data_IF_505948988336
#
_entry.id   IF_505948988336
#
_cell.length_a   1.000
_cell.length_b   1.000
_cell.length_c   1.000
_cell.angle_alpha   90.00
_cell.angle_beta   90.00
_cell.angle_gamma   90.00
#
_symmetry.space_group_name_H-M   'P 1'
#
loop_
_entity.id
_entity.type
_entity.pdbx_description
1 polymer ?
#
# COMPACT_ATOMS: atom_id res chain seq x y z
N UNK A 1 31.31 31.71 -33.61
CA UNK A 1 28.69 31.67 -33.40
C UNK A 1 28.65 29.51 -32.93
N UNK A 2 29.49 29.58 -32.47
CA UNK A 2 29.37 27.66 -32.11
C UNK A 2 29.26 27.37 -30.87
N UNK A 3 29.11 28.18 -29.55
CA UNK A 3 28.91 27.75 -28.20
C UNK A 3 27.26 28.10 -27.75
N UNK A 4 26.52 28.91 -28.95
CA UNK A 4 24.87 28.92 -28.58
C UNK A 4 24.03 27.88 -29.01
N UNK A 5 24.70 26.83 -30.01
CA UNK A 5 23.89 25.44 -30.43
C UNK A 5 23.60 24.51 -29.38
N UNK A 6 25.13 24.59 -28.86
CA UNK A 6 25.48 23.34 -28.13
C UNK A 6 24.72 23.67 -26.60
N UNK A 7 24.40 24.88 -26.20
CA UNK A 7 23.41 24.65 -24.57
C UNK A 7 21.66 24.57 -25.09
N UNK A 8 21.25 24.90 -26.09
CA UNK A 8 20.34 24.83 -26.37
C UNK A 8 19.94 23.24 -27.11
N UNK A 9 20.95 22.45 -27.75
CA UNK A 9 20.51 21.32 -28.02
C UNK A 9 20.75 20.23 -26.24
N UNK A 10 21.23 20.63 -25.34
CA UNK A 10 21.28 19.90 -23.95
C UNK A 10 20.10 20.37 -23.59
N UNK A 11 19.49 21.35 -23.67
CA UNK A 11 18.47 21.73 -23.04
C UNK A 11 17.12 20.88 -23.09
N UNK A 12 17.00 20.53 -24.59
CA UNK A 12 16.13 19.66 -24.79
C UNK A 12 16.20 18.27 -24.38
N UNK A 13 17.17 17.46 -23.94
CA UNK A 13 16.95 16.14 -23.78
C UNK A 13 16.53 15.87 -22.00
N UNK A 14 16.52 17.00 -21.30
CA UNK A 14 16.46 17.00 -20.08
C UNK A 14 14.92 16.84 -19.87
N UNK A 15 14.09 17.97 -20.83
CA UNK A 15 12.76 18.30 -20.91
C UNK A 15 11.95 16.91 -21.13
N UNK A 16 12.48 16.17 -21.79
CA UNK A 16 11.99 14.46 -22.27
C UNK A 16 11.38 13.13 -21.25
N UNK A 17 11.74 12.94 -20.00
CA UNK A 17 12.10 12.12 -18.90
C UNK A 17 10.85 12.58 -18.15
N UNK A 18 9.87 13.07 -18.44
CA UNK A 18 8.71 13.16 -17.10
C UNK A 18 8.01 11.97 -17.75
N UNK A 19 8.72 10.72 -16.50
CA UNK A 19 8.02 9.68 -16.01
C UNK A 19 6.34 9.48 -16.09
N UNK A 20 5.51 9.97 -16.64
CA UNK A 20 4.24 9.47 -16.63
C UNK A 20 3.77 8.25 -15.97
N UNK A 21 4.41 8.15 -14.25
CA UNK A 21 3.87 6.55 -14.03
C UNK A 21 2.42 6.65 -14.08
N UNK A 22 1.64 6.09 -14.84
CA UNK A 22 0.54 5.76 -15.22
C UNK A 22 0.12 4.52 -14.34
N UNK A 23 -0.12 5.35 -12.99
CA UNK A 23 -0.97 3.91 -11.99
C UNK A 23 -2.42 3.37 -12.93
N UNK A 24 -1.62 2.22 -13.34
CA UNK A 24 -2.93 1.18 -13.45
C UNK A 24 -3.86 1.22 -12.26
N UNK A 25 -5.34 1.29 -12.63
CA UNK A 25 -6.03 1.24 -11.52
C UNK A 25 -5.85 -0.47 -11.04
N UNK A 26 -5.10 -1.03 -10.53
CA UNK A 26 -5.41 -2.54 -10.10
C UNK A 26 -6.85 -2.32 -9.48
N UNK A 27 -7.46 -3.71 -9.72
CA UNK A 27 -8.39 -3.96 -9.21
C UNK A 27 -7.60 -4.43 -7.76
N UNK A 28 -7.84 -4.01 -6.47
CA UNK A 28 -7.13 -4.60 -5.31
C UNK A 28 -8.23 -5.72 -5.30
N UNK A 29 -7.41 -6.78 -5.45
CA UNK A 29 -8.02 -8.32 -5.28
C UNK A 29 -7.56 -8.95 -3.67
N UNK A 30 -8.32 -9.80 -3.55
CA UNK A 30 -7.90 -10.18 -2.15
C UNK A 30 -6.97 -10.15 -1.74
N UNK A 31 -5.92 -10.68 -2.52
CA UNK A 31 -4.24 -11.09 -2.52
C UNK A 31 -4.04 -9.75 -2.12
N UNK A 32 -3.88 -8.67 -2.92
CA UNK A 32 -3.43 -7.35 -2.34
C UNK A 32 -3.70 -6.83 -1.37
N UNK A 33 -5.40 -7.03 -1.19
CA UNK A 33 -5.76 -6.25 -0.06
C UNK A 33 -5.27 -6.71 1.39
N UNK A 34 -5.02 -7.92 1.46
CA UNK A 34 -3.96 -8.98 2.08
C UNK A 34 -2.95 -8.33 2.94
N UNK A 35 -2.39 -7.78 1.62
CA UNK A 35 -0.64 -7.37 1.41
C UNK A 35 -0.42 -6.41 2.22
N UNK A 36 -1.61 -5.81 1.44
CA UNK A 36 -1.81 -4.12 2.18
C UNK A 36 -2.22 -3.91 3.53
N UNK A 37 -2.80 -4.29 3.95
CA UNK A 37 -3.73 -4.45 5.33
C UNK A 37 -2.50 -5.26 6.25
N UNK A 38 -1.89 -6.83 5.92
CA UNK A 38 -0.68 -6.68 6.14
C UNK A 38 0.58 -5.73 6.64
N UNK A 39 0.92 -4.80 5.69
CA UNK A 39 1.81 -3.66 5.30
C UNK A 39 1.12 -2.63 6.69
N UNK A 40 -0.15 -2.63 6.44
CA UNK A 40 -0.80 -1.29 7.63
C UNK A 40 -0.76 -1.86 8.89
N UNK A 41 -0.94 -3.07 9.22
CA UNK A 41 -0.55 -3.50 10.53
C UNK A 41 0.78 -4.05 11.23
N UNK A 42 1.58 -4.05 10.43
CA UNK A 42 3.07 -3.39 10.85
C UNK A 42 3.57 -2.14 10.99
N UNK A 43 2.82 -1.39 10.31
CA UNK A 43 3.10 0.03 10.59
C UNK A 43 2.78 0.61 12.03
N UNK A 44 2.28 -0.37 13.07
CA UNK A 44 1.72 0.29 14.02
C UNK A 44 2.43 -0.24 15.00
N UNK A 45 3.40 -0.90 14.65
CA UNK A 45 4.78 -1.51 15.67
C UNK A 45 5.96 -1.67 14.86
N UNK A 46 6.54 -1.48 16.38
CA UNK A 46 8.09 -1.36 16.15
C UNK A 46 9.06 -2.45 15.67
N UNK A 47 8.72 -3.12 16.27
CA UNK A 47 9.44 -4.60 15.84
C UNK A 47 8.18 -5.74 15.76
N UNK A 48 7.54 -5.84 14.45
CA UNK A 48 6.66 -6.87 14.51
C UNK A 48 6.55 -7.61 13.16
N UNK A 49 6.14 -9.01 13.21
CA UNK A 49 5.69 -9.90 12.32
C UNK A 49 4.38 -10.25 12.12
N UNK A 50 4.27 -10.73 10.48
CA UNK A 50 2.89 -11.19 10.35
C UNK A 50 3.11 -12.64 10.63
N UNK A 51 2.28 -13.15 11.53
CA UNK A 51 2.42 -14.47 12.07
C UNK A 51 1.62 -15.47 11.29
N UNK A 52 0.31 -15.04 10.63
CA UNK A 52 -0.67 -15.61 9.65
C UNK A 52 -0.83 -14.82 8.62
N UNK A 53 -1.72 -15.57 7.84
CA UNK A 53 -2.27 -15.09 6.72
C UNK A 53 -3.37 -14.52 7.01
N UNK A 54 -3.54 -12.52 6.54
CA UNK A 54 -4.94 -12.11 7.04
C UNK A 54 -6.00 -12.73 6.12
N UNK A 55 -6.80 -12.18 6.86
CA UNK A 55 -8.22 -12.79 6.17
C UNK A 55 -9.22 -12.03 6.24
N UNK A 56 -9.91 -12.24 4.80
CA UNK A 56 -10.85 -10.81 4.82
C UNK A 56 -12.44 -11.14 5.27
N UNK A 57 -13.03 -10.53 6.13
CA UNK A 57 -14.23 -11.12 6.84
C UNK A 57 -15.49 -10.39 6.39
N UNK A 58 -15.42 -9.13 5.81
CA UNK A 58 -16.54 -8.77 4.86
C UNK A 58 -16.14 -8.22 3.81
N UNK A 59 -17.19 -8.42 2.92
CA UNK A 59 -17.13 -7.15 1.65
C UNK A 59 -18.13 -6.51 2.04
N UNK A 60 -18.15 -5.02 2.44
CA UNK A 60 -18.92 -3.54 2.01
C UNK A 60 -19.47 -3.63 0.60
N UNK A 61 -20.56 -3.96 -0.03
CA UNK A 61 -20.99 -4.07 -1.29
C UNK A 61 -21.08 -2.59 -1.32
N UNK A 62 -21.93 -1.53 -0.96
CA UNK A 62 -22.17 -0.01 -1.33
C UNK A 62 -21.12 0.76 -1.44
N UNK A 63 -19.83 0.16 -0.75
CA UNK A 63 -18.57 1.13 -0.21
C UNK A 63 -17.35 0.55 -1.15
N UNK A 64 -17.77 -0.78 -1.80
CA UNK A 64 -16.30 -1.39 -2.17
C UNK A 64 -15.78 -1.52 -1.38
N UNK A 65 -15.68 -1.83 -0.05
CA UNK A 65 -14.66 -1.78 0.59
C UNK A 65 -14.20 -3.17 1.36
N UNK A 66 -13.13 -3.95 1.41
CA UNK A 66 -13.00 -5.14 2.13
C UNK A 66 -12.59 -4.62 3.94
N UNK A 67 -13.29 -5.54 4.49
CA UNK A 67 -12.73 -5.47 5.78
C UNK A 67 -11.67 -6.64 6.26
N UNK A 68 -10.47 -6.49 6.34
CA UNK A 68 -9.27 -7.42 6.76
C UNK A 68 -8.80 -7.37 7.52
N UNK A 69 -8.72 -8.23 8.68
CA UNK A 69 -7.56 -9.08 9.53
C UNK A 69 -6.66 -9.33 9.30
N UNK A 70 -5.56 -9.01 10.04
CA UNK A 70 -4.17 -9.00 9.78
C UNK A 70 -3.78 -10.20 11.72
N UNK A 71 -2.90 -10.70 11.51
CA UNK A 71 -2.35 -11.02 12.54
C UNK A 71 -0.66 -10.31 12.72
N UNK A 72 -0.83 -9.71 13.67
CA UNK A 72 0.69 -9.79 14.03
C UNK A 72 1.45 -10.37 15.23
N UNK A 73 2.41 -10.24 15.50
CA UNK A 73 3.47 -10.67 17.19
C UNK A 73 4.65 -10.04 16.92
N UNK A 74 4.21 -9.03 18.46
CA UNK A 74 5.51 -8.15 18.31
C UNK A 74 6.82 -8.99 19.08
N UNK A 75 7.89 -8.20 19.12
CA UNK A 75 9.27 -8.66 19.42
C UNK A 75 8.64 -9.19 21.33
N UNK A 76 8.02 -8.28 21.52
CA UNK A 76 7.49 -9.35 23.38
C UNK A 76 6.70 -10.41 22.98
N UNK A 77 6.87 -11.02 22.31
CA UNK A 77 5.37 -11.76 21.79
C UNK A 77 4.29 -11.51 22.12
N UNK A 78 3.68 -10.47 22.38
CA UNK A 78 2.31 -9.75 22.20
C UNK A 78 1.52 -10.35 21.22
N UNK A 79 0.55 -10.49 20.66
CA UNK A 79 -0.03 -11.04 19.53
C UNK A 79 -1.13 -10.01 19.49
N UNK A 80 -1.59 -9.48 17.93
CA UNK A 80 -2.84 -8.76 18.12
C UNK A 80 -3.20 -9.12 16.60
N UNK A 81 -4.50 -9.05 16.65
CA UNK A 81 -5.51 -8.73 15.36
C UNK A 81 -5.43 -7.46 14.72
N UNK A 82 -5.49 -7.09 14.04
CA UNK A 82 -5.76 -5.61 13.34
C UNK A 82 -6.60 -5.73 11.98
N UNK A 83 -7.44 -4.68 12.21
CA UNK A 83 -8.61 -4.77 11.36
C UNK A 83 -8.60 -3.85 10.47
N UNK A 84 -8.45 -4.11 9.01
CA UNK A 84 -8.23 -2.25 8.15
C UNK A 84 -9.22 -2.72 6.91
N UNK A 85 -9.82 -1.76 6.92
CA UNK A 85 -10.66 -1.36 5.95
C UNK A 85 -9.64 -0.98 4.16
N UNK A 86 -9.74 -1.85 3.31
CA UNK A 86 -9.24 -1.61 2.15
C UNK A 86 -10.16 -1.16 0.82
N UNK A 87 -10.23 -0.47 0.30
CA UNK A 87 -10.96 -0.27 -1.00
C UNK A 87 -10.14 -0.78 -2.46
N UNK A 88 -11.24 -0.56 -3.24
CA UNK A 88 -10.71 -1.13 -4.43
C UNK A 88 -9.19 -0.74 -5.37
N UNK A 89 -8.77 0.46 -4.93
CA UNK A 89 -7.24 1.04 -5.24
C UNK A 89 -6.26 0.48 -4.26
N UNK A 90 -6.51 -0.48 -3.40
CA UNK A 90 -5.95 -0.74 -2.10
C UNK A 90 -5.50 0.69 -1.16
N UNK A 91 -6.17 1.38 -1.02
CA UNK A 91 -5.89 2.51 0.15
C UNK A 91 -6.31 1.45 1.41
N UNK A 92 -5.93 1.55 2.57
CA UNK A 92 -5.93 1.28 3.76
C UNK A 92 -6.61 2.01 5.08
N UNK A 93 -7.95 2.00 5.08
CA UNK A 93 -8.38 2.62 6.84
C UNK A 93 -8.33 1.47 8.21
N UNK A 94 -7.34 2.11 9.09
CA UNK A 94 -7.42 1.38 10.56
C UNK A 94 -8.83 1.55 10.90
N UNK A 95 -9.01 0.13 11.30
CA UNK A 95 -10.94 0.09 12.20
C UNK A 95 -10.27 0.14 13.79
N UNK A 96 -9.96 -0.92 14.45
CA UNK A 96 -9.44 -1.38 15.41
C UNK A 96 -8.20 -2.35 15.30
N UNK A 97 -7.48 -2.74 16.73
CA UNK A 97 -6.63 -3.35 17.08
C UNK A 97 -7.26 -4.21 18.18
N UNK A 98 -7.10 -5.61 18.57
CA UNK A 98 -7.70 -6.15 19.76
C UNK A 98 -5.74 -7.29 19.88
N UNK A 99 -5.61 -7.26 21.40
CA UNK A 99 -4.54 -8.23 21.53
C UNK A 99 -5.18 -10.02 21.88
#
# INVERSE_FOLDING_TARGET
MHAKKIIATHLCIILGLSFVKQGYAQNCDDLQAARVANEKALSFFQDAEVIRRAKILKYHHLSNKREVASYVKTKDNKKYTVFTLVNMQCNTRFIKATR
#
